data_IF_462786081027
#
_entry.id   IF_462786081027
#
_cell.length_a   1.000
_cell.length_b   1.000
_cell.length_c   1.000
_cell.angle_alpha   90.00
_cell.angle_beta   90.00
_cell.angle_gamma   90.00
#
_symmetry.space_group_name_H-M   'P 1'
#
loop_
_entity.id
_entity.type
_entity.pdbx_description
1 polymer ?
#
# COMPACT_ATOMS: atom_id res chain seq x y z
N UNK A 1 -12.32 7.60 31.67
CA UNK A 1 -12.39 6.27 31.02
C UNK A 1 -13.63 6.03 30.19
N UNK A 2 -13.09 6.98 28.58
CA UNK A 2 -14.10 6.08 27.53
C UNK A 2 -14.41 4.70 27.47
N UNK A 3 -15.96 4.28 28.09
CA UNK A 3 -16.08 2.93 27.77
C UNK A 3 -15.99 2.43 26.46
N UNK A 4 -15.05 1.35 26.25
CA UNK A 4 -15.18 0.08 25.73
C UNK A 4 -16.58 0.15 24.59
N UNK A 5 -17.50 0.27 24.92
CA UNK A 5 -18.63 0.40 24.18
C UNK A 5 -19.21 1.11 23.24
N UNK A 6 -18.80 2.35 24.06
CA UNK A 6 -18.71 3.32 23.33
C UNK A 6 -18.30 3.91 22.07
N UNK A 7 -16.84 3.80 22.43
CA UNK A 7 -15.62 3.63 21.01
C UNK A 7 -16.46 2.22 19.92
N UNK A 8 -16.31 1.22 20.57
CA UNK A 8 -16.78 0.11 19.59
C UNK A 8 -18.43 0.26 18.82
N UNK A 9 -18.90 1.15 19.55
CA UNK A 9 -20.16 1.58 19.03
C UNK A 9 -19.87 3.05 17.41
N UNK A 10 -18.92 3.59 18.14
CA UNK A 10 -18.74 4.99 17.63
C UNK A 10 -17.55 4.55 15.93
N UNK A 11 -16.76 3.43 16.20
CA UNK A 11 -16.05 2.74 15.08
C UNK A 11 -17.33 2.24 13.95
N UNK A 12 -18.40 1.41 14.55
CA UNK A 12 -19.24 0.49 13.81
C UNK A 12 -20.10 1.47 12.94
N UNK A 13 -20.60 2.86 13.27
CA UNK A 13 -20.87 3.73 13.39
C UNK A 13 -19.98 4.44 12.03
N UNK A 14 -19.30 4.51 11.98
CA UNK A 14 -18.34 4.86 10.98
C UNK A 14 -18.25 4.43 10.13
N UNK A 15 -17.83 3.17 10.49
CA UNK A 15 -17.50 1.85 9.44
C UNK A 15 -18.82 1.37 8.48
N UNK A 16 -20.35 1.85 9.09
CA UNK A 16 -21.02 1.62 8.15
C UNK A 16 -21.87 2.82 7.52
N UNK A 17 -21.34 3.99 8.00
CA UNK A 17 -20.88 5.15 7.12
C UNK A 17 -20.04 5.28 5.93
N UNK A 18 -18.90 4.66 6.05
CA UNK A 18 -17.98 4.37 4.63
C UNK A 18 -18.17 3.42 3.70
N UNK A 19 -18.76 2.25 4.18
CA UNK A 19 -19.60 1.26 3.50
C UNK A 19 -20.78 1.55 3.14
N UNK A 20 -21.85 2.57 3.27
CA UNK A 20 -22.73 3.05 2.30
C UNK A 20 -22.96 3.80 1.60
N UNK A 21 -21.65 4.35 1.36
CA UNK A 21 -20.60 5.78 0.47
C UNK A 21 -19.99 4.85 -0.46
N UNK A 22 -19.23 3.89 -0.07
CA UNK A 22 -18.71 2.46 -1.06
C UNK A 22 -19.83 1.84 -1.99
N UNK A 23 -20.94 1.34 -1.20
CA UNK A 23 -22.17 0.87 -1.61
C UNK A 23 -22.42 2.03 -3.11
N UNK A 24 -22.77 3.34 -2.33
CA UNK A 24 -23.04 4.71 -3.23
C UNK A 24 -22.60 4.50 -4.66
N UNK A 25 -21.08 4.26 -4.34
CA UNK A 25 -20.31 3.96 -5.58
C UNK A 25 -20.05 2.96 -6.47
N UNK A 26 -20.89 1.94 -5.95
CA UNK A 26 -20.70 0.99 -6.87
C UNK A 26 -22.08 1.11 -7.81
N UNK A 27 -23.17 1.40 -7.13
CA UNK A 27 -24.56 1.95 -8.00
C UNK A 27 -24.20 2.97 -8.84
N UNK A 28 -23.48 3.87 -8.52
CA UNK A 28 -23.11 4.86 -9.66
C UNK A 28 -22.11 3.84 -10.64
N UNK A 29 -21.18 3.35 -10.59
CA UNK A 29 -20.42 2.84 -11.14
C UNK A 29 -21.25 1.40 -12.44
N UNK A 30 -22.63 0.90 -11.54
CA UNK A 30 -22.96 -0.21 -12.20
C UNK A 30 -24.10 1.03 -13.63
N UNK A 31 -24.61 2.08 -12.47
CA UNK A 31 -25.34 2.66 -13.71
C UNK A 31 -24.52 3.34 -15.01
N UNK A 32 -22.97 3.71 -14.75
CA UNK A 32 -22.02 3.92 -15.83
C UNK A 32 -22.21 2.87 -17.05
N UNK A 33 -22.15 1.94 -16.16
CA UNK A 33 -21.67 0.47 -16.95
C UNK A 33 -23.39 0.12 -18.15
N UNK A 34 -24.39 0.26 -17.26
CA UNK A 34 -26.09 -0.06 -18.19
C UNK A 34 -26.12 1.71 -18.68
N UNK A 35 -25.25 2.87 -18.75
CA UNK A 35 -24.96 3.60 -20.08
C UNK A 35 -24.57 3.19 -20.94
N UNK A 36 -23.31 2.78 -20.57
CA UNK A 36 -22.32 2.07 -21.37
C UNK A 36 -23.18 1.44 -22.46
N UNK A 37 -23.92 0.14 -21.90
CA UNK A 37 -24.48 -0.54 -22.64
C UNK A 37 -25.54 -0.15 -23.63
N UNK A 38 -26.72 0.30 -22.28
CA UNK A 38 -27.57 1.71 -23.58
C UNK A 38 -27.40 2.01 -24.89
N UNK A 39 -25.99 2.63 -24.80
CA UNK A 39 -25.14 3.37 -26.00
C UNK A 39 -24.75 2.43 -26.89
N UNK A 40 -24.52 1.16 -26.52
CA UNK A 40 -24.25 0.05 -27.73
C UNK A 40 -25.26 -0.54 -28.18
N UNK A 41 -26.30 -0.84 -27.56
CA UNK A 41 -27.12 -1.23 -28.02
C UNK A 41 -27.70 -0.15 -28.75
N UNK A 42 -28.18 0.98 -28.45
CA UNK A 42 -28.76 2.32 -29.40
C UNK A 42 -27.63 2.37 -30.73
N UNK A 43 -26.50 2.47 -30.61
CA UNK A 43 -25.56 2.27 -32.15
C UNK A 43 -26.27 1.32 -32.49
N UNK A 44 -26.84 -0.56 -32.45
CA UNK A 44 -27.09 -1.47 -32.78
C UNK A 44 -28.07 -1.18 -33.33
N UNK A 45 -29.07 -0.58 -33.28
CA UNK A 45 -30.38 0.09 -33.35
C UNK A 45 -30.32 1.08 -34.55
N UNK A 46 -29.51 2.29 -34.28
CA UNK A 46 -29.32 3.07 -35.34
C UNK A 46 -28.74 2.34 -36.49
N UNK A 47 -27.70 1.26 -36.14
CA UNK A 47 -27.29 0.90 -37.58
C UNK A 47 -28.32 -0.04 -38.26
N UNK A 48 -29.22 -0.63 -37.50
CA UNK A 48 -30.15 -1.59 -38.39
C UNK A 48 -31.18 -0.31 -39.31
N UNK A 49 -31.61 0.46 -38.36
CA UNK A 49 -32.70 1.59 -39.12
C UNK A 49 -31.22 2.44 -40.42
N UNK A 50 -30.44 2.38 -40.02
CA UNK A 50 -29.61 3.10 -41.71
C UNK A 50 -29.58 2.02 -42.50
N UNK A 51 -29.66 0.48 -42.20
CA UNK A 51 -28.83 -0.70 -43.09
C UNK A 51 -30.66 -0.36 -44.03
N UNK A 52 -31.98 -0.49 -43.49
CA UNK A 52 -33.06 -0.74 -43.58
C UNK A 52 -33.51 0.66 -44.65
N UNK A 53 -33.15 1.73 -44.33
CA UNK A 53 -32.97 3.35 -45.28
C UNK A 53 -32.52 2.80 -46.39
N UNK A 54 -31.12 2.25 -46.46
CA UNK A 54 -30.15 2.17 -47.58
C UNK A 54 -30.62 1.78 -48.64
N UNK A 55 -31.82 -0.04 -48.01
CA UNK A 55 -32.51 -0.60 -48.96
C UNK A 55 -33.60 -0.45 -49.96
N UNK A 56 -34.21 0.90 -49.22
CA UNK A 56 -35.06 2.11 -50.16
C UNK A 56 -35.03 3.07 -50.99
N UNK A 57 -33.60 3.08 -51.12
CA UNK A 57 -33.21 4.00 -51.83
C UNK A 57 -32.66 3.46 -53.39
N UNK A 58 -33.42 4.09 -54.41
CA UNK A 58 -33.37 3.71 -55.66
C UNK A 58 -31.33 4.07 -56.54
N UNK A 59 -31.11 5.28 -55.97
CA UNK A 59 -29.94 5.60 -56.13
C UNK A 59 -29.26 6.81 -54.85
N UNK A 60 -27.90 6.47 -54.91
CA UNK A 60 -27.27 6.37 -53.64
C UNK A 60 -25.72 7.53 -53.73
N UNK A 61 -25.51 8.50 -53.76
CA UNK A 61 -24.21 9.48 -53.89
C UNK A 61 -23.32 8.94 -52.88
N UNK A 62 -22.14 8.15 -54.04
CA UNK A 62 -20.96 7.69 -53.33
C UNK A 62 -20.36 8.29 -52.29
N UNK A 63 -20.17 9.34 -52.38
CA UNK A 63 -20.06 10.54 -51.36
C UNK A 63 -20.50 10.89 -50.15
N UNK A 64 -21.49 10.01 -50.08
CA UNK A 64 -22.94 10.13 -48.43
C UNK A 64 -22.56 8.54 -48.10
N UNK A 65 -22.66 7.66 -48.94
CA UNK A 65 -22.22 6.55 -48.41
C UNK A 65 -20.16 6.46 -48.04
N UNK A 66 -19.57 6.99 -48.43
CA UNK A 66 -18.20 7.16 -48.05
C UNK A 66 -18.12 7.74 -46.54
N UNK A 67 -18.59 9.33 -46.38
CA UNK A 67 -18.73 9.83 -45.04
C UNK A 67 -19.32 8.57 -44.11
N UNK A 68 -20.68 8.22 -44.45
CA UNK A 68 -21.57 7.66 -43.39
C UNK A 68 -21.34 6.41 -43.33
N UNK A 69 -20.26 5.26 -44.01
CA UNK A 69 -19.37 4.84 -43.41
C UNK A 69 -18.47 4.89 -42.33
N UNK A 70 -17.36 6.12 -42.89
CA UNK A 70 -16.51 6.68 -41.65
C UNK A 70 -17.51 6.98 -40.48
N UNK A 71 -18.45 7.76 -40.12
CA UNK A 71 -19.08 8.18 -39.28
C UNK A 71 -20.04 7.04 -38.46
N UNK A 72 -20.07 5.91 -39.41
CA UNK A 72 -20.59 4.53 -38.48
C UNK A 72 -19.76 3.87 -37.97
N UNK A 73 -18.41 3.85 -38.58
CA UNK A 73 -17.38 3.24 -38.18
C UNK A 73 -16.74 3.95 -36.71
N UNK A 74 -17.00 5.12 -37.01
CA UNK A 74 -16.21 6.17 -35.81
C UNK A 74 -17.35 5.57 -34.42
N UNK A 75 -18.51 5.70 -34.55
CA UNK A 75 -19.56 5.62 -33.63
C UNK A 75 -19.68 4.29 -32.70
N UNK A 76 -19.34 2.88 -33.53
CA UNK A 76 -18.61 1.55 -32.97
C UNK A 76 -17.72 1.87 -32.86
N UNK A 77 -16.38 2.38 -33.07
CA UNK A 77 -15.39 2.62 -32.07
C UNK A 77 -15.36 3.09 -30.85
N UNK A 78 -16.04 4.51 -31.19
CA UNK A 78 -16.44 4.87 -29.64
C UNK A 78 -16.90 4.27 -28.34
N UNK A 79 -18.65 3.33 -28.53
CA UNK A 79 -18.72 2.58 -28.10
C UNK A 79 -18.24 1.46 -27.47
N UNK A 80 -17.08 0.85 -28.67
CA UNK A 80 -16.35 -0.14 -27.76
C UNK A 80 -15.18 0.75 -27.19
N UNK A 81 -14.73 1.72 -27.01
CA UNK A 81 -13.54 2.60 -26.24
C UNK A 81 -14.62 2.52 -24.78
N UNK A 82 -15.54 2.69 -24.81
CA UNK A 82 -16.32 2.79 -23.68
C UNK A 82 -16.48 1.84 -22.71
N UNK A 83 -17.06 1.17 -23.29
CA UNK A 83 -17.37 -0.35 -22.84
C UNK A 83 -15.90 -0.71 -22.44
N UNK A 84 -14.82 -0.80 -23.04
CA UNK A 84 -13.66 -1.34 -22.64
C UNK A 84 -12.93 -0.32 -21.33
N UNK A 85 -13.07 0.48 -21.56
CA UNK A 85 -12.60 1.35 -20.54
C UNK A 85 -13.67 1.27 -19.20
N UNK A 86 -14.83 0.72 -18.59
CA UNK A 86 -15.93 0.92 -17.99
C UNK A 86 -15.43 -0.80 -17.56
N UNK A 87 -15.23 -1.95 -18.94
CA UNK A 87 -15.41 -3.14 -18.31
C UNK A 87 -13.62 -3.73 -17.80
N UNK A 88 -12.82 -3.12 -18.16
CA UNK A 88 -11.46 -3.63 -17.88
C UNK A 88 -11.05 -3.26 -16.75
N UNK A 89 -11.22 -2.75 -16.45
CA UNK A 89 -10.82 -2.22 -14.69
C UNK A 89 -11.17 -3.50 -13.71
N UNK A 90 -12.45 -3.86 -13.88
CA UNK A 90 -12.97 -5.03 -13.49
C UNK A 90 -12.05 -5.95 -13.76
N UNK A 91 -11.54 -6.51 -14.87
CA UNK A 91 -10.96 -7.64 -14.80
C UNK A 91 -9.46 -7.42 -14.56
N UNK A 92 -9.06 -6.49 -14.13
CA UNK A 92 -7.12 -5.98 -14.14
C UNK A 92 -7.71 -6.59 -13.04
N UNK A 93 -6.55 -7.53 -12.95
CA UNK A 93 -5.51 -8.18 -11.68
C UNK A 93 -4.41 -7.44 -11.42
N UNK A 94 -4.49 -6.45 -10.21
CA UNK A 94 -3.04 -5.73 -9.91
C UNK A 94 -2.62 -6.93 -8.79
N UNK A 95 -1.11 -7.16 -9.68
CA UNK A 95 -0.57 -7.88 -8.58
C UNK A 95 0.50 -7.03 -8.20
N UNK A 96 0.78 -7.22 -6.75
CA UNK A 96 1.96 -6.48 -6.21
C UNK A 96 3.09 -7.52 -6.38
N UNK A 97 4.28 -6.23 -7.42
CA UNK A 97 5.78 -6.92 -7.82
C UNK A 97 6.37 -7.74 -6.48
N UNK A 98 6.97 -9.14 -6.78
CA UNK A 98 7.77 -9.68 -5.92
C UNK A 98 9.44 -9.11 -5.85
N UNK A 99 9.53 -8.50 -7.09
CA UNK A 99 11.06 -8.19 -7.16
C UNK A 99 12.11 -7.82 -6.35
N UNK A 100 11.46 -7.41 -4.97
CA UNK A 100 12.04 -6.45 -4.33
C UNK A 100 11.72 -7.69 -2.73
N UNK A 101 11.35 -8.70 -2.86
CA UNK A 101 10.99 -9.57 -1.90
C UNK A 101 11.43 -11.30 -2.16
N UNK A 102 12.21 -11.98 -0.71
CA UNK A 102 12.43 -13.25 -0.97
C UNK A 102 11.37 -13.82 0.16
N UNK A 103 10.66 -14.89 -0.60
CA UNK A 103 9.95 -15.92 0.29
C UNK A 103 10.53 -16.72 1.02
N UNK A 104 10.25 -16.65 2.01
CA UNK A 104 11.03 -17.16 3.15
C UNK A 104 10.72 -18.49 3.87
N UNK A 105 10.91 -19.98 4.02
CA UNK A 105 10.36 -21.13 4.31
C UNK A 105 10.72 -21.04 6.20
N UNK A 106 9.68 -22.12 6.75
CA UNK A 106 10.22 -22.53 8.00
C UNK A 106 10.90 -23.09 8.15
N UNK A 107 11.75 -23.86 7.52
CA UNK A 107 12.74 -24.43 7.79
C UNK A 107 14.17 -23.43 7.77
N UNK A 108 13.87 -22.26 7.16
CA UNK A 108 15.20 -21.40 6.81
C UNK A 108 15.09 -20.49 7.95
N UNK A 109 13.93 -20.08 8.83
CA UNK A 109 13.68 -19.21 9.38
C UNK A 109 12.58 -19.96 10.25
N UNK A 110 13.26 -20.52 11.33
CA UNK A 110 12.02 -21.83 12.04
C UNK A 110 11.70 -20.57 13.53
N UNK A 111 12.97 -19.45 14.02
CA UNK A 111 12.05 -18.89 15.01
C UNK A 111 11.26 -17.90 14.50
N UNK A 112 11.71 -17.10 13.65
CA UNK A 112 10.66 -16.33 12.88
C UNK A 112 9.22 -16.53 12.60
N UNK A 113 8.90 -17.73 12.33
CA UNK A 113 7.97 -18.56 12.36
C UNK A 113 6.98 -18.76 13.26
N UNK A 114 8.18 -18.80 14.44
CA UNK A 114 7.70 -19.29 15.66
C UNK A 114 7.28 -18.28 16.59
N UNK A 115 7.71 -17.34 16.22
CA UNK A 115 6.82 -15.77 16.44
C UNK A 115 5.89 -15.13 15.63
N UNK A 116 5.51 -15.36 14.68
CA UNK A 116 4.32 -15.41 13.89
C UNK A 116 3.37 -16.33 14.35
N UNK A 117 3.36 -17.73 14.93
CA UNK A 117 2.51 -18.58 15.00
C UNK A 117 1.74 -18.15 16.08
N UNK A 118 3.26 -17.61 17.21
CA UNK A 118 2.25 -16.81 18.69
C UNK A 118 1.23 -15.81 18.81
N UNK A 119 1.85 -15.00 17.88
CA UNK A 119 0.76 -13.84 17.39
C UNK A 119 -0.10 -13.91 16.86
N UNK A 120 -0.36 -15.23 15.53
CA UNK A 120 -1.59 -15.69 15.28
C UNK A 120 -2.33 -15.99 15.88
N UNK A 121 -1.96 -16.96 17.07
CA UNK A 121 -2.85 -17.68 18.05
C UNK A 121 -3.06 -16.60 18.99
N UNK A 122 -2.50 -15.60 19.38
CA UNK A 122 -2.94 -14.65 20.28
C UNK A 122 -4.12 -13.53 19.60
N UNK A 123 -3.93 -13.38 18.10
CA UNK A 123 -4.46 -12.51 17.52
C UNK A 123 -6.26 -13.32 17.14
N UNK A 124 -5.71 -14.76 17.00
CA UNK A 124 -7.10 -15.41 16.51
C UNK A 124 -7.16 -15.26 14.68
N UNK A 125 -5.87 -14.87 14.63
CA UNK A 125 -5.91 -14.62 13.08
C UNK A 125 -5.42 -16.10 12.22
N UNK A 126 -5.47 -16.87 10.96
CA UNK A 126 -4.84 -17.62 10.53
C UNK A 126 -3.38 -17.29 9.98
N UNK A 127 -2.56 -18.34 10.58
CA UNK A 127 -0.92 -18.21 9.79
C UNK A 127 -1.47 -17.80 8.14
N UNK A 128 -0.24 -16.96 7.83
CA UNK A 128 -0.10 -16.34 6.17
C UNK A 128 0.95 -17.58 5.79
N UNK A 129 -0.22 -17.02 4.44
CA UNK A 129 0.00 -18.21 3.34
C UNK A 129 1.34 -18.52 3.23
N UNK A 130 2.11 -17.12 2.97
CA UNK A 130 3.79 -16.83 2.30
C UNK A 130 3.92 -15.81 3.31
N UNK A 131 5.34 -15.87 3.73
CA UNK A 131 6.30 -14.93 4.11
C UNK A 131 7.23 -14.86 3.84
N UNK A 132 7.67 -13.11 3.58
CA UNK A 132 8.81 -12.65 2.46
C UNK A 132 9.85 -12.02 3.36
N UNK A 133 10.51 -11.51 3.48
CA UNK A 133 11.68 -10.47 3.84
C UNK A 133 12.03 -9.41 2.81
N UNK A 134 12.05 -8.68 2.42
CA UNK A 134 12.53 -7.42 1.97
C UNK A 134 13.67 -6.65 3.07
N UNK A 135 14.39 -5.83 2.51
CA UNK A 135 15.41 -4.71 2.96
C UNK A 135 14.73 -3.80 2.95
N UNK A 136 13.50 -3.13 3.60
CA UNK A 136 12.73 -1.73 3.38
C UNK A 136 12.79 -2.16 5.42
N UNK A 137 12.38 -0.75 5.57
CA UNK A 137 12.06 -0.59 6.92
C UNK A 137 10.91 -1.03 7.27
N UNK A 138 10.02 -1.78 7.10
CA UNK A 138 8.40 -2.06 7.14
C UNK A 138 8.07 -3.50 7.11
N UNK A 139 7.10 -3.61 7.70
CA UNK A 139 5.99 -4.80 7.99
C UNK A 139 4.83 -4.48 7.38
N UNK A 140 4.49 -5.38 7.02
CA UNK A 140 2.84 -5.33 6.03
C UNK A 140 2.22 -6.95 5.90
N UNK A 141 1.05 -7.12 6.11
CA UNK A 141 0.06 -8.00 5.81
C UNK A 141 -0.91 -7.59 4.47
N UNK A 142 -0.57 -8.38 3.44
CA UNK A 142 -0.73 -7.93 2.44
C UNK A 142 -1.67 -8.96 1.55
N UNK A 143 -2.46 -8.92 0.31
CA UNK A 143 -2.75 -9.44 -0.89
C UNK A 143 -1.97 -9.98 -2.22
N UNK A 144 -1.43 -10.98 -2.41
CA UNK A 144 -0.79 -11.18 -3.66
C UNK A 144 -1.83 -10.31 -4.95
N UNK A 145 -2.47 -10.19 -4.99
CA UNK A 145 -3.73 -9.70 -6.42
C UNK A 145 -4.72 -9.35 -5.51
N UNK A 146 -5.43 -8.12 -5.87
CA UNK A 146 -6.36 -7.65 -5.48
C UNK A 146 -7.72 -7.58 -6.99
N UNK A 147 -8.58 -7.77 -7.11
CA UNK A 147 -9.45 -8.09 -8.23
C UNK A 147 -10.74 -8.11 -7.30
N UNK A 148 -11.85 -7.70 -8.38
CA UNK A 148 -13.36 -7.56 -7.67
C UNK A 148 -13.75 -8.79 -7.11
N UNK A 149 -12.89 -10.03 -7.85
CA UNK A 149 -13.52 -11.44 -7.35
C UNK A 149 -12.94 -11.28 -6.23
N UNK A 150 -11.75 -11.18 -5.34
CA UNK A 150 -10.74 -11.20 -3.71
C UNK A 150 -12.15 -10.94 -2.88
N UNK A 151 -13.02 -10.03 -3.35
CA UNK A 151 -14.44 -9.41 -2.34
C UNK A 151 -15.12 -10.21 -1.94
N UNK A 152 -15.34 -11.76 -2.67
CA UNK A 152 -16.78 -12.71 -3.06
C UNK A 152 -15.68 -13.99 -2.62
N UNK A 153 -14.16 -13.81 -2.89
CA UNK A 153 -13.57 -15.23 -2.27
C UNK A 153 -12.35 -15.21 -1.57
N UNK A 154 -12.41 -14.93 -0.13
CA UNK A 154 -11.24 -14.36 0.67
C UNK A 154 -9.90 -15.54 0.32
N UNK A 155 -8.95 -14.54 -0.14
CA UNK A 155 -8.09 -14.99 -0.49
C UNK A 155 -6.90 -14.75 0.75
N UNK A 156 -6.12 -15.77 0.80
CA UNK A 156 -5.20 -15.83 2.30
C UNK A 156 -4.37 -14.76 2.13
N UNK A 157 -3.76 -14.37 3.12
CA UNK A 157 -3.09 -12.79 3.06
C UNK A 157 -1.50 -13.24 3.39
N UNK A 158 -0.51 -12.67 2.78
CA UNK A 158 1.22 -12.99 2.95
C UNK A 158 1.41 -12.05 3.60
N UNK A 159 2.39 -12.35 4.59
CA UNK A 159 2.86 -11.05 5.40
C UNK A 159 4.63 -11.05 4.72
N UNK A 160 4.96 -9.64 4.81
CA UNK A 160 6.42 -9.16 4.53
C UNK A 160 6.78 -8.26 6.10
N UNK A 161 7.84 -8.64 6.40
CA UNK A 161 9.08 -8.61 7.17
C UNK A 161 9.90 -7.62 6.81
N UNK A 162 10.28 -6.32 6.98
CA UNK A 162 11.11 -5.84 6.75
C UNK A 162 12.93 -6.65 7.43
N UNK A 163 14.09 -6.57 6.82
CA UNK A 163 15.05 -6.54 7.30
C UNK A 163 16.11 -5.52 8.35
N UNK A 164 15.27 -3.87 7.87
CA UNK A 164 15.50 -2.58 8.22
C UNK A 164 14.71 -2.96 9.74
N UNK A 165 14.21 -3.57 9.84
CA UNK A 165 13.16 -3.66 11.46
C UNK A 165 14.65 -4.35 12.17
N UNK A 166 14.77 -5.86 11.95
CA UNK A 166 15.53 -6.61 12.25
C UNK A 166 16.85 -5.97 13.09
N UNK A 167 17.06 -4.68 12.32
CA UNK A 167 18.57 -4.32 12.62
C UNK A 167 18.50 -3.27 13.60
N UNK A 168 17.24 -3.00 14.08
CA UNK A 168 17.19 -1.81 14.93
C UNK A 168 16.30 -2.42 16.34
N UNK A 169 15.58 -3.53 16.76
CA UNK A 169 14.73 -3.91 17.65
C UNK A 169 15.24 -4.86 18.02
N UNK A 170 14.24 -5.24 19.43
CA UNK A 170 14.72 -6.27 19.91
C UNK A 170 13.47 -7.41 19.59
N UNK A 171 13.28 -8.80 20.04
CA UNK A 171 12.02 -9.99 19.65
C UNK A 171 10.94 -9.37 19.57
N UNK A 172 10.84 -8.79 20.93
CA UNK A 172 9.33 -8.45 21.34
C UNK A 172 8.95 -6.64 21.30
N UNK A 173 9.69 -6.04 20.58
CA UNK A 173 9.69 -4.49 19.75
C UNK A 173 9.40 -4.85 18.65
N UNK A 174 9.75 -5.91 17.94
CA UNK A 174 9.40 -6.64 16.59
C UNK A 174 8.02 -7.29 16.48
N UNK A 175 7.95 -8.37 17.82
CA UNK A 175 6.57 -8.75 18.01
C UNK A 175 5.43 -8.08 18.12
N UNK A 176 5.83 -7.07 18.87
CA UNK A 176 4.98 -5.54 18.69
C UNK A 176 4.26 -5.08 17.15
N UNK A 177 5.07 -4.89 16.93
CA UNK A 177 4.90 -4.06 15.55
C UNK A 177 4.38 -5.40 14.64
N UNK A 178 4.35 -6.85 14.67
CA UNK A 178 4.14 -7.44 13.67
C UNK A 178 2.59 -7.62 14.25
N UNK A 179 2.05 -7.91 15.54
CA UNK A 179 0.89 -8.00 16.66
C UNK A 179 0.44 -6.47 15.99
N UNK A 180 1.39 -5.70 15.76
CA UNK A 180 0.08 -4.51 15.30
C UNK A 180 -0.80 -4.86 13.75
N UNK A 181 0.29 -5.24 12.86
CA UNK A 181 0.09 -5.68 11.64
C UNK A 181 -1.47 -6.88 11.31
N UNK A 182 -1.20 -7.82 12.61
CA UNK A 182 -2.03 -8.46 12.89
C UNK A 182 -3.38 -8.05 13.58
N UNK A 183 -3.42 -7.14 14.40
CA UNK A 183 -4.20 -6.30 15.02
C UNK A 183 -5.37 -5.44 13.66
N UNK A 184 -4.96 -5.30 12.72
CA UNK A 184 -5.60 -4.75 11.31
C UNK A 184 -6.43 -6.25 10.53
N UNK A 185 -6.62 -7.24 11.94
CA UNK A 185 -7.37 -8.35 11.07
C UNK A 185 -8.05 -9.32 11.87
N UNK A 186 -7.43 -8.94 13.06
CA UNK A 186 -8.37 -9.73 14.44
C UNK A 186 -9.67 -9.64 14.60
N UNK A 187 -10.27 -8.30 14.92
CA UNK A 187 -11.81 -8.03 15.19
C UNK A 187 -12.67 -8.00 13.85
N UNK A 188 -13.92 -8.05 14.58
CA UNK A 188 -14.88 -7.92 13.80
C UNK A 188 -15.13 -6.69 12.85
N UNK A 189 -14.95 -5.59 13.75
CA UNK A 189 -15.04 -4.06 13.40
C UNK A 189 -14.49 -4.00 12.01
N UNK A 190 -13.22 -4.88 11.91
CA UNK A 190 -11.83 -4.83 10.96
C UNK A 190 -12.47 -6.31 10.07
N UNK A 191 -13.48 -6.86 9.74
CA UNK A 191 -14.40 -7.40 8.95
C UNK A 191 -15.18 -6.54 7.78
N UNK A 192 -15.60 -4.90 8.08
CA UNK A 192 -16.22 -4.64 7.83
C UNK A 192 -14.74 -3.33 6.98
N UNK A 193 -13.78 -2.54 7.84
CA UNK A 193 -12.76 -2.21 7.47
C UNK A 193 -11.80 -2.68 6.55
N UNK A 194 -11.80 -4.31 6.71
CA UNK A 194 -10.64 -5.05 5.11
C UNK A 194 -11.96 -4.65 3.80
N UNK A 195 -13.39 -5.05 4.09
CA UNK A 195 -13.94 -5.13 2.69
C UNK A 195 -13.78 -3.70 2.09
N UNK A 196 -14.33 -2.79 2.92
CA UNK A 196 -13.61 -1.32 2.77
C UNK A 196 -12.50 -0.74 2.02
N UNK A 197 -11.33 -1.24 2.65
CA UNK A 197 -10.29 -1.17 2.15
C UNK A 197 -9.92 -1.95 0.81
N UNK A 198 -10.02 -3.52 0.85
CA UNK A 198 -10.35 -3.41 -0.62
C UNK A 198 -11.01 -3.51 -1.66
N UNK A 199 -11.88 -2.64 -1.38
CA UNK A 199 -12.95 -2.23 -2.19
C UNK A 199 -12.13 -0.58 -2.45
N UNK A 200 -11.65 -0.43 -1.84
CA UNK A 200 -11.13 1.21 -1.98
C UNK A 200 -9.55 1.40 -2.73
N UNK A 201 -9.16 -0.25 -2.76
CA UNK A 201 -8.15 -0.71 -3.76
C UNK A 201 -8.30 -0.66 -5.03
N UNK A 202 -9.29 -1.12 -4.60
CA UNK A 202 -9.82 -1.53 -6.46
C UNK A 202 -10.35 -0.21 -7.29
N UNK A 203 -10.67 0.36 -6.43
CA UNK A 203 -11.78 1.82 -6.99
C UNK A 203 -9.85 2.83 -7.27
N UNK A 204 -8.79 2.75 -6.67
CA UNK A 204 -7.47 3.28 -6.72
C UNK A 204 -6.80 2.99 -8.14
N UNK A 205 -7.15 1.18 -8.02
CA UNK A 205 -6.19 0.78 -9.87
C UNK A 205 -6.81 0.87 -10.67
N UNK A 206 -8.53 1.05 -10.58
CA UNK A 206 -9.52 1.81 -11.74
C UNK A 206 -9.09 3.44 -11.97
N UNK A 207 -8.75 4.08 -11.06
CA UNK A 207 -8.25 5.90 -11.03
C UNK A 207 -6.80 5.31 -12.14
N UNK A 208 -5.90 4.87 -11.18
CA UNK A 208 -4.46 4.67 -11.47
C UNK A 208 -4.66 3.71 -13.42
N UNK A 209 -5.32 3.00 -13.56
CA UNK A 209 -5.05 2.74 -14.93
C UNK A 209 -6.37 3.69 -15.94
N UNK A 210 -6.91 4.66 -15.44
CA UNK A 210 -7.81 5.96 -15.92
C UNK A 210 -6.64 6.71 -16.47
N UNK A 211 -5.66 7.35 -15.45
CA UNK A 211 -4.85 8.08 -15.53
C UNK A 211 -3.15 7.86 -16.12
N UNK A 212 -3.37 6.37 -16.19
CA UNK A 212 -2.05 6.02 -17.50
C UNK A 212 -2.72 5.78 -18.74
N UNK A 213 -4.46 5.56 -18.84
CA UNK A 213 -4.43 5.68 -20.40
C UNK A 213 -4.93 7.16 -20.71
N UNK A 214 -4.80 8.05 -20.02
CA UNK A 214 -4.93 9.50 -19.97
C UNK A 214 -3.63 10.13 -20.07
N UNK A 215 -2.67 9.17 -19.55
CA UNK A 215 -1.37 9.82 -19.96
C UNK A 215 -0.68 9.53 -21.03
N UNK A 216 -1.09 8.21 -21.60
CA UNK A 216 -0.96 7.55 -23.02
C UNK A 216 -1.61 8.47 -24.20
N UNK A 217 -2.34 8.71 -24.05
CA UNK A 217 -3.72 9.60 -24.62
C UNK A 217 -2.87 11.17 -24.92
N UNK A 218 -2.20 12.09 -23.43
CA UNK A 218 -1.77 13.12 -23.91
C UNK A 218 -0.17 13.14 -24.38
N UNK A 219 0.64 12.14 -24.62
CA UNK A 219 1.76 11.99 -24.87
C UNK A 219 1.72 11.93 -26.45
N UNK A 220 0.88 11.10 -26.85
CA UNK A 220 0.42 11.16 -28.45
C UNK A 220 0.18 12.41 -29.27
N UNK A 221 -0.43 13.28 -28.42
CA UNK A 221 -0.55 15.11 -28.93
C UNK A 221 0.72 15.57 -28.87
N UNK A 222 1.66 15.24 -28.58
CA UNK A 222 3.00 15.64 -28.76
C UNK A 222 3.52 15.56 -29.99
N UNK A 223 3.38 14.16 -30.76
CA UNK A 223 3.20 13.71 -32.44
C UNK A 223 2.33 14.71 -33.26
N UNK A 224 2.45 14.92 -34.32
CA UNK A 224 2.22 15.88 -35.23
C UNK A 224 0.98 15.52 -36.23
N UNK A 225 0.72 13.79 -35.96
CA UNK A 225 -0.26 13.37 -36.88
C UNK A 225 -1.63 13.46 -36.59
N UNK A 226 -2.26 14.45 -37.71
CA UNK A 226 -3.65 14.57 -37.71
C UNK A 226 -4.61 13.88 -37.15
N UNK A 227 -4.17 12.36 -37.55
CA UNK A 227 -5.62 11.27 -37.01
C UNK A 227 -6.05 11.28 -35.56
N UNK A 228 -4.22 11.13 -34.99
CA UNK A 228 -4.53 10.91 -33.47
C UNK A 228 -5.25 12.21 -32.65
N UNK A 229 -5.24 13.58 -33.77
CA UNK A 229 -6.46 14.56 -33.15
C UNK A 229 -8.07 14.55 -32.95
N UNK A 230 -8.34 13.41 -34.17
CA UNK A 230 -9.46 12.74 -33.74
C UNK A 230 -10.21 11.85 -32.47
N UNK A 231 -8.97 10.72 -32.56
CA UNK A 231 -9.18 10.05 -31.59
C UNK A 231 -9.08 10.46 -30.45
N UNK A 232 -8.07 11.83 -29.68
CA UNK A 232 -8.38 12.10 -28.81
C UNK A 232 -9.76 13.36 -28.37
N UNK A 233 -10.19 13.57 -29.51
CA UNK A 233 -12.01 14.49 -29.54
C UNK A 233 -12.93 12.81 -28.87
N UNK A 234 -12.41 12.04 -28.95
CA UNK A 234 -13.08 10.62 -28.60
C UNK A 234 -12.71 10.09 -26.97
N UNK A 235 -11.86 10.74 -26.50
CA UNK A 235 -11.52 10.62 -25.44
C UNK A 235 -12.16 11.34 -24.08
N UNK A 236 -12.80 12.91 -24.38
CA UNK A 236 -13.79 13.67 -23.60
C UNK A 236 -14.81 12.79 -22.52
N UNK A 237 -14.99 11.76 -23.19
CA UNK A 237 -16.09 10.82 -22.00
C UNK A 237 -15.57 10.11 -21.14
N UNK A 238 -14.33 9.87 -21.62
CA UNK A 238 -13.02 8.66 -20.40
C UNK A 238 -12.81 10.35 -19.59
N UNK A 239 -12.26 11.41 -19.74
CA UNK A 239 -11.64 12.25 -18.98
C UNK A 239 -12.83 12.64 -18.10
N UNK A 240 -14.22 12.70 -18.55
CA UNK A 240 -15.18 13.51 -17.54
C UNK A 240 -15.17 12.32 -16.57
N UNK A 241 -15.73 10.75 -17.15
CA UNK A 241 -15.74 9.44 -16.07
C UNK A 241 -14.75 9.55 -15.44
N UNK A 242 -13.10 9.80 -15.42
CA UNK A 242 -12.14 10.13 -14.67
C UNK A 242 -12.52 11.05 -13.58
N UNK A 243 -12.52 12.11 -13.94
CA UNK A 243 -12.92 13.40 -13.06
C UNK A 243 -14.05 12.80 -11.69
N UNK A 244 -14.71 12.23 -12.47
CA UNK A 244 -16.22 12.01 -11.45
C UNK A 244 -15.78 10.60 -10.61
N UNK A 245 -15.13 9.67 -10.84
CA UNK A 245 -14.27 9.13 -9.94
C UNK A 245 -13.55 9.07 -9.13
N UNK A 246 -12.61 10.04 -9.43
CA UNK A 246 -11.68 10.31 -8.36
C UNK A 246 -12.86 11.42 -7.79
N UNK A 247 -13.41 12.18 -7.81
CA UNK A 247 -14.46 13.27 -6.85
C UNK A 247 -15.07 12.02 -5.71
N UNK A 248 -15.46 10.85 -6.22
CA UNK A 248 -16.21 10.09 -5.54
C UNK A 248 -15.30 9.45 -4.34
N UNK A 249 -14.18 9.10 -5.27
CA UNK A 249 -13.11 8.58 -4.18
C UNK A 249 -13.08 9.13 -3.39
N UNK A 250 -12.40 10.27 -3.60
CA UNK A 250 -11.82 12.11 -2.39
C UNK A 250 -13.06 11.87 -1.58
N UNK A 251 -14.27 11.58 -1.97
CA UNK A 251 -15.50 11.68 -0.58
C UNK A 251 -15.35 10.43 -0.14
N UNK A 252 -15.12 9.75 -0.62
CA UNK A 252 -15.12 8.24 0.64
C UNK A 252 -13.98 8.05 1.30
N UNK A 253 -12.49 8.98 0.83
CA UNK A 253 -11.55 8.39 1.79
C UNK A 253 -11.21 9.42 2.61
N UNK A 254 -12.00 10.82 2.25
CA UNK A 254 -12.33 11.99 3.46
C UNK A 254 -12.90 11.09 4.98
N UNK A 255 -13.71 9.95 4.34
CA UNK A 255 -14.49 9.51 5.63
C UNK A 255 -14.02 8.26 6.54
N UNK A 256 -12.92 7.84 5.33
CA UNK A 256 -12.07 6.45 5.70
C UNK A 256 -11.49 6.77 6.88
N UNK A 257 -10.47 8.28 6.58
CA UNK A 257 -9.56 8.96 7.35
C UNK A 257 -9.95 8.54 8.96
N UNK A 258 -11.26 9.08 9.07
CA UNK A 258 -11.39 9.18 10.57
C UNK A 258 -12.02 7.53 11.15
N UNK A 259 -11.98 6.81 10.14
CA UNK A 259 -11.96 5.08 10.07
C UNK A 259 -10.52 4.52 10.39
N UNK A 260 -10.05 4.72 9.46
CA UNK A 260 -8.53 4.30 9.55
C UNK A 260 -7.71 4.60 10.67
N UNK A 261 -8.06 6.22 11.63
CA UNK A 261 -7.02 6.57 12.80
C UNK A 261 -7.80 5.76 14.29
N UNK A 262 -9.38 4.80 14.11
CA UNK A 262 -9.27 4.47 14.89
C UNK A 262 -9.14 2.77 14.88
N UNK A 263 -9.04 2.71 13.60
CA UNK A 263 -8.27 0.95 13.70
C UNK A 263 -6.42 1.08 13.91
N UNK A 264 -6.13 2.34 13.59
CA UNK A 264 -4.42 2.15 14.43
C UNK A 264 -4.91 2.33 15.53
N UNK A 265 -5.36 2.41 16.44
CA UNK A 265 -5.47 2.72 17.82
C UNK A 265 -5.85 1.34 18.43
N UNK A 266 -6.79 0.45 17.45
CA UNK A 266 -7.62 -1.11 18.05
C UNK A 266 -6.10 -1.76 17.66
N UNK A 267 -5.50 -1.74 16.32
CA UNK A 267 -4.25 -2.48 16.32
C UNK A 267 -3.17 -2.15 16.93
N UNK A 268 -2.94 -1.29 17.71
CA UNK A 268 -1.79 -0.51 18.73
C UNK A 268 -2.89 -1.88 19.62
N UNK A 269 -3.77 -1.19 20.54
CA UNK A 269 -4.51 -2.49 21.81
C UNK A 269 -4.06 -3.44 21.40
N UNK A 270 -4.38 -4.10 20.25
CA UNK A 270 -3.98 -5.61 20.28
C UNK A 270 -2.23 -6.07 20.26
N UNK A 271 -1.55 -4.73 19.72
CA UNK A 271 -0.02 -4.96 20.14
C UNK A 271 -0.02 -4.97 21.44
N UNK A 272 -0.48 -3.95 22.25
CA UNK A 272 -0.35 -4.17 23.62
C UNK A 272 -0.54 -5.02 24.52
N UNK A 273 -1.79 -5.88 23.99
CA UNK A 273 -2.14 -7.02 25.16
C UNK A 273 -0.91 -8.56 24.60
N UNK A 274 -0.83 -8.57 23.52
CA UNK A 274 0.58 -9.45 23.05
C UNK A 274 1.69 -9.21 23.85
N UNK A 275 2.55 -7.96 23.53
CA UNK A 275 3.62 -7.28 24.46
C UNK A 275 4.06 -6.96 25.31
N UNK A 276 2.97 -5.98 25.97
CA UNK A 276 2.30 -4.74 27.03
C UNK A 276 3.01 -3.79 26.06
N UNK A 277 2.44 -2.69 27.07
CA UNK A 277 2.86 -0.99 26.54
C UNK A 277 4.08 -0.93 26.19
N UNK A 278 5.05 -1.18 27.00
CA UNK A 278 6.36 -0.61 27.14
C UNK A 278 7.06 -1.15 25.81
N UNK A 279 6.89 -2.26 25.42
CA UNK A 279 7.88 -3.22 24.28
C UNK A 279 7.14 -2.08 22.49
N UNK A 280 5.92 -1.84 23.10
CA UNK A 280 4.67 -1.24 21.79
C UNK A 280 5.78 0.18 21.82
N UNK A 281 5.47 0.67 22.75
CA UNK A 281 5.74 2.09 23.21
C UNK A 281 7.18 2.66 22.26
N UNK A 282 8.36 1.80 23.04
CA UNK A 282 9.12 1.59 22.59
C UNK A 282 10.09 1.34 21.07
N UNK A 283 8.83 0.34 20.74
CA UNK A 283 8.86 -0.03 19.09
C UNK A 283 8.91 1.33 18.16
N UNK A 284 7.71 2.13 18.44
CA UNK A 284 7.26 3.36 17.98
C UNK A 284 8.46 4.13 18.00
N UNK A 285 8.85 4.53 18.90
CA UNK A 285 9.77 5.21 19.56
C UNK A 285 11.14 5.26 18.15
N UNK A 286 11.32 3.76 18.38
CA UNK A 286 12.99 3.63 17.82
C UNK A 286 12.37 3.29 16.30
N UNK A 287 11.47 3.35 15.42
CA UNK A 287 10.93 3.41 14.30
C UNK A 287 11.14 4.82 13.53
N UNK A 288 10.84 5.82 14.30
CA UNK A 288 11.17 7.54 13.62
C UNK A 288 13.00 7.88 13.66
N UNK A 289 13.14 7.14 14.70
CA UNK A 289 14.69 7.21 14.30
C UNK A 289 15.41 6.30 13.71
N UNK A 290 15.36 4.75 13.36
CA UNK A 290 15.47 4.31 12.77
C UNK A 290 14.97 4.40 10.80
N UNK A 291 13.89 5.19 10.74
CA UNK A 291 13.21 5.76 9.38
C UNK A 291 14.47 6.46 9.02
N UNK A 292 15.01 7.77 9.67
CA UNK A 292 15.61 8.67 9.35
C UNK A 292 17.21 7.81 9.28
N UNK A 293 17.86 7.47 10.12
CA UNK A 293 19.30 6.65 9.56
C UNK A 293 19.41 5.50 8.55
N UNK A 294 17.79 4.92 8.52
CA UNK A 294 18.33 3.89 7.42
C UNK A 294 18.15 4.81 5.81
N UNK A 295 17.26 5.77 6.15
CA UNK A 295 17.16 6.63 4.80
C UNK A 295 18.85 7.37 4.68
N UNK A 296 19.36 7.88 5.51
CA UNK A 296 20.80 7.87 4.99
C UNK A 296 21.50 6.94 4.46
N UNK A 297 21.43 5.77 5.29
CA UNK A 297 22.33 4.26 4.79
C UNK A 297 21.48 3.84 3.12
N UNK A 298 20.45 4.02 3.13
CA UNK A 298 19.91 4.04 1.57
C UNK A 298 20.35 5.02 0.69
N UNK A 299 20.84 6.38 1.29
CA UNK A 299 21.26 6.99 0.17
C UNK A 299 22.74 7.06 0.27
N UNK A 300 23.62 6.23 1.19
CA UNK A 300 24.87 5.59 0.92
C UNK A 300 24.90 4.88 -0.44
N UNK A 301 24.00 3.74 0.19
CA UNK A 301 24.24 2.74 -1.02
C UNK A 301 23.50 2.88 -2.54
N UNK A 302 22.77 4.14 -2.55
CA UNK A 302 22.18 4.70 -4.16
C UNK A 302 24.02 5.47 -4.48
N UNK A 303 24.18 6.06 -3.81
CA UNK A 303 25.40 6.74 -4.38
C UNK A 303 26.52 5.80 -4.67
N UNK A 304 26.95 4.48 -4.03
CA UNK A 304 27.58 3.52 -4.53
C UNK A 304 26.78 2.55 -5.65
N UNK A 305 26.11 2.33 -5.95
CA UNK A 305 25.36 1.82 -7.37
C UNK A 305 26.04 2.65 -8.27
N UNK A 306 25.39 4.43 -8.23
CA UNK A 306 25.80 4.76 -8.80
C UNK A 306 27.49 4.72 -9.86
N UNK A 307 28.39 4.36 -8.67
CA UNK A 307 29.50 3.90 -9.26
C UNK A 307 30.13 2.33 -9.38
N UNK A 308 28.58 1.92 -9.34
CA UNK A 308 28.51 0.58 -10.02
C UNK A 308 29.10 -0.97 -8.70
N UNK A 309 29.38 0.03 -7.68
CA UNK A 309 29.58 -0.75 -6.50
C UNK A 309 28.45 -1.22 -5.64
N UNK A 310 28.63 -2.28 -5.38
CA UNK A 310 27.43 -3.00 -3.88
C UNK A 310 27.88 -3.16 -2.72
N UNK A 311 26.84 -3.36 -1.79
CA UNK A 311 27.27 -3.92 -0.38
C UNK A 311 26.97 -5.61 -0.12
N UNK A 312 27.65 -6.63 -0.22
CA UNK A 312 27.44 -7.66 -0.11
C UNK A 312 26.98 -8.22 1.25
N UNK A 313 27.10 -7.43 2.29
CA UNK A 313 26.54 -7.79 3.50
C UNK A 313 25.81 -6.46 4.34
N UNK A 314 24.65 -6.48 3.35
CA UNK A 314 23.31 -5.11 3.54
C UNK A 314 23.50 -4.96 5.28
N UNK A 315 23.45 -5.91 5.99
CA UNK A 315 22.53 -5.89 7.48
C UNK A 315 24.25 -4.72 7.97
N UNK A 316 25.49 -5.45 7.83
CA UNK A 316 26.40 -5.25 8.30
C UNK A 316 27.06 -3.71 7.99
N UNK A 317 26.24 -3.73 6.56
CA UNK A 317 26.70 -2.06 6.23
C UNK A 317 25.59 -0.98 6.82
N UNK A 318 24.18 -1.74 7.31
CA UNK A 318 23.68 -0.67 7.81
C UNK A 318 24.17 -0.31 9.53
N UNK A 319 24.72 -1.36 10.22
CA UNK A 319 25.30 -1.14 11.19
C UNK A 319 26.62 -0.40 11.60
N UNK A 320 27.36 -0.21 10.33
CA UNK A 320 28.45 0.45 10.37
C UNK A 320 27.85 1.28 9.83
N UNK A 321 27.30 2.43 9.15
CA UNK A 321 27.12 3.54 8.86
C UNK A 321 26.01 3.89 9.96
N UNK A 322 25.37 3.39 10.61
CA UNK A 322 24.82 3.83 11.79
C UNK A 322 25.76 3.60 13.29
N UNK A 323 26.74 3.05 12.88
CA UNK A 323 27.66 4.01 14.21
C UNK A 323 28.42 5.07 13.80
N UNK A 324 28.92 4.90 12.37
CA UNK A 324 29.76 6.04 11.80
C UNK A 324 28.21 7.71 12.80
N UNK A 325 27.15 7.72 12.00
CA UNK A 325 26.09 8.45 12.41
C UNK A 325 26.30 9.09 13.91
N UNK A 326 26.02 7.83 14.56
CA UNK A 326 26.11 7.59 16.21
C UNK A 326 27.41 8.55 16.97
N UNK A 327 28.54 8.52 16.62
CA UNK A 327 29.86 9.26 16.82
C UNK A 327 29.70 10.45 16.63
N UNK A 328 29.38 11.17 15.13
CA UNK A 328 28.93 11.87 14.83
C UNK A 328 28.34 13.05 15.35
N UNK A 329 27.04 12.41 15.54
CA UNK A 329 26.38 12.92 16.56
C UNK A 329 25.94 12.98 18.36
N UNK A 330 27.35 12.14 18.45
CA UNK A 330 27.21 11.80 20.21
C UNK A 330 26.08 11.48 20.56
N UNK A 331 25.03 10.55 19.80
CA UNK A 331 23.69 10.51 20.47
C UNK A 331 24.34 8.65 20.37
N UNK A 332 24.74 7.61 21.07
CA UNK A 332 24.39 6.46 21.40
C UNK A 332 23.09 6.55 21.35
N UNK A 333 22.14 5.53 20.44
CA UNK A 333 21.13 4.97 20.92
C UNK A 333 20.73 4.18 21.68
N UNK A 334 20.84 4.73 23.08
CA UNK A 334 20.73 3.46 24.36
C UNK A 334 19.23 3.77 24.59
N UNK A 335 18.60 3.11 24.75
CA UNK A 335 16.89 2.99 24.44
C UNK A 335 16.66 2.52 26.02
N UNK A 336 17.54 2.57 27.37
CA UNK A 336 17.24 1.95 28.21
C UNK A 336 16.89 3.22 29.09
N UNK A 337 15.24 3.74 28.39
CA UNK A 337 14.52 4.49 29.17
C UNK A 337 13.88 3.94 30.37
N UNK A 338 12.97 4.81 31.30
CA UNK A 338 11.69 4.22 31.85
C UNK A 338 10.31 4.78 30.72
N UNK A 339 9.64 3.75 30.58
CA UNK A 339 8.55 4.38 30.28
C UNK A 339 7.85 5.23 30.05
N UNK A 340 7.61 5.79 31.14
CA UNK A 340 7.82 7.78 32.04
C UNK A 340 8.75 8.52 31.39
N UNK A 341 9.64 7.93 30.87
CA UNK A 341 10.59 8.97 30.54
C UNK A 341 10.49 8.70 28.90
N UNK A 342 9.91 7.74 28.82
CA UNK A 342 9.64 7.58 27.32
C UNK A 342 8.49 8.33 27.05
N UNK A 343 7.47 8.43 27.38
CA UNK A 343 6.30 8.88 27.45
C UNK A 343 6.28 10.76 27.59
N UNK A 344 7.17 11.10 28.64
CA UNK A 344 7.60 12.62 28.64
C UNK A 344 8.54 13.18 27.69
N UNK A 345 9.17 12.67 26.58
CA UNK A 345 10.36 13.55 26.44
C UNK A 345 9.90 13.86 24.81
N UNK A 346 9.25 15.03 25.11
CA UNK A 346 8.12 15.90 23.70
C UNK A 346 9.24 16.42 23.23
N UNK A 347 10.81 16.54 23.46
CA UNK A 347 11.41 17.14 23.07
C UNK A 347 12.23 16.19 21.77
N UNK A 348 11.56 14.84 21.97
CA UNK A 348 12.43 14.25 20.68
C UNK A 348 11.14 13.92 19.80
N UNK A 349 10.16 14.06 19.97
CA UNK A 349 8.92 14.30 18.73
C UNK A 349 9.00 15.68 18.47
N UNK A 350 9.89 16.75 18.06
CA UNK A 350 10.16 17.93 17.24
C UNK A 350 8.28 17.63 16.65
N UNK A 351 7.35 18.01 16.78
CA UNK A 351 6.58 18.50 15.93
C UNK A 351 7.25 18.99 14.47
N UNK A 352 7.71 18.28 13.86
CA UNK A 352 7.87 18.29 12.88
C UNK A 352 6.20 18.68 12.45
N UNK A 353 5.91 20.78 12.40
CA UNK A 353 4.85 20.75 12.00
C UNK A 353 4.40 20.12 11.27
N UNK A 354 2.93 18.99 11.85
CA UNK A 354 2.70 18.20 10.89
C UNK A 354 1.89 19.31 10.42
N UNK A 355 2.26 19.57 8.82
CA UNK A 355 1.67 19.97 7.74
C UNK A 355 0.39 19.23 7.78
N UNK A 356 -0.44 19.02 8.76
CA UNK A 356 -1.78 18.28 8.56
C UNK A 356 -2.29 18.32 7.23
N UNK A 357 -1.15 17.86 6.59
CA UNK A 357 -1.08 17.50 5.22
C UNK A 357 -2.65 16.53 5.85
N UNK A 358 -3.83 16.86 5.10
CA UNK A 358 -5.06 16.35 4.85
C UNK A 358 -5.25 14.83 4.60
N UNK A 359 -4.10 14.10 4.28
CA UNK A 359 -3.30 13.12 3.42
C UNK A 359 -2.83 11.97 4.75
N UNK A 360 -2.88 12.58 6.08
CA UNK A 360 -2.38 11.43 6.84
C UNK A 360 -3.29 10.91 7.44
N UNK A 361 -3.35 9.26 6.99
CA UNK A 361 -4.38 8.15 7.30
C UNK A 361 -4.12 7.47 8.53
N UNK A 362 -2.52 7.84 9.36
CA UNK A 362 -2.45 7.25 10.38
C UNK A 362 -2.51 8.75 11.91
N UNK A 363 -2.89 8.15 12.99
CA UNK A 363 -2.72 9.07 14.19
C UNK A 363 -0.92 9.33 14.04
N UNK A 364 -0.79 10.11 14.90
CA UNK A 364 0.68 10.80 15.29
C UNK A 364 1.30 9.93 16.17
N UNK A 365 2.06 10.00 16.11
CA UNK A 365 3.27 9.06 17.10
C UNK A 365 2.85 9.07 18.89
N UNK A 366 2.73 10.61 19.34
CA UNK A 366 2.46 11.35 20.60
C UNK A 366 1.30 10.52 21.21
N UNK A 367 -0.08 10.79 20.07
CA UNK A 367 -1.13 9.88 20.01
C UNK A 367 -1.65 9.20 20.31
N UNK A 368 -0.47 7.69 19.66
CA UNK A 368 -0.41 6.60 19.49
C UNK A 368 0.29 6.11 20.87
N UNK A 369 1.70 6.72 21.36
CA UNK A 369 1.82 6.66 22.88
C UNK A 369 0.52 6.79 23.96
N UNK A 370 0.08 7.99 23.81
CA UNK A 370 -0.86 8.17 24.94
C UNK A 370 -1.99 7.26 24.96
N UNK A 371 -2.40 6.50 23.80
CA UNK A 371 -3.55 5.83 23.66
C UNK A 371 -3.13 4.36 24.35
N UNK A 372 -1.39 4.37 23.86
CA UNK A 372 -0.61 2.79 24.34
C UNK A 372 -0.56 2.46 25.89
N UNK A 373 -0.43 4.24 26.32
CA UNK A 373 -0.10 4.29 27.81
C UNK A 373 -1.63 3.72 28.74
N UNK A 374 -2.00 3.93 28.11
CA UNK A 374 -3.80 3.03 29.06
C UNK A 374 -3.59 2.08 28.88
N UNK A 375 -2.91 1.45 28.43
CA UNK A 375 -3.02 -0.35 28.43
C UNK A 375 -1.72 -1.04 29.28
N UNK A 376 -1.53 -0.34 30.14
CA UNK A 376 -0.12 -0.44 31.13
C UNK A 376 -1.01 -1.89 31.73
N UNK A 377 -0.11 -3.38 31.04
CA UNK A 377 -0.19 -4.21 31.75
C UNK A 377 1.29 -4.76 31.85
N UNK A 378 1.55 -4.62 33.84
CA UNK A 378 3.02 -5.32 34.22
C UNK A 378 3.02 -6.44 33.77
N UNK A 379 3.85 -6.58 32.32
CA UNK A 379 4.68 -7.75 32.17
C UNK A 379 5.76 -7.70 32.58
N UNK A 380 6.36 -8.52 33.11
CA UNK A 380 8.05 -8.20 34.03
C UNK A 380 8.89 -8.84 33.25
N UNK A 381 8.90 -9.76 32.19
CA UNK A 381 9.57 -10.70 31.83
C UNK A 381 9.42 -9.80 29.91
N UNK A 382 10.28 -8.94 29.65
CA UNK A 382 10.66 -9.17 28.20
C UNK A 382 11.79 -9.56 27.80
N UNK A 383 11.28 -9.83 26.54
CA UNK A 383 12.40 -10.81 25.80
C UNK A 383 13.45 -9.45 25.09
N UNK A 384 14.31 -8.90 25.36
CA UNK A 384 15.32 -8.05 25.05
C UNK A 384 16.06 -8.63 24.12
N UNK A 385 16.28 -9.84 23.49
CA UNK A 385 17.37 -10.56 22.47
C UNK A 385 16.80 -9.71 21.31
N UNK A 386 18.47 -9.73 20.54
CA UNK A 386 18.25 -8.76 19.02
C UNK A 386 17.11 -9.79 18.06
N UNK A 387 16.28 -8.76 17.49
CA UNK A 387 15.82 -9.82 16.50
C UNK A 387 16.23 -9.69 15.35
N UNK A 388 17.49 -9.50 15.40
CA UNK A 388 18.73 -10.30 13.93
C UNK A 388 18.95 -11.35 14.19
N UNK A 389 18.65 -12.20 14.80
CA UNK A 389 18.74 -13.60 15.15
C UNK A 389 17.90 -14.83 14.95
N UNK A 390 16.64 -13.78 14.24
CA UNK A 390 15.33 -14.48 13.92
C UNK A 390 16.08 -15.00 12.47
N UNK A 391 16.36 -14.55 12.11
CA UNK A 391 16.94 -14.52 10.41
C UNK A 391 18.04 -14.36 10.15
N UNK A 392 19.18 -15.73 9.78
CA UNK A 392 19.98 -16.02 9.00
C UNK A 392 21.02 -15.25 8.46
N UNK A 393 21.72 -14.16 8.61
CA UNK A 393 22.62 -13.05 8.19
C UNK A 393 23.19 -14.14 6.91
N UNK A 394 23.15 -14.90 6.22
CA UNK A 394 23.06 -15.37 4.64
C UNK A 394 21.93 -14.53 4.25
N UNK A 395 20.65 -15.12 4.96
CA UNK A 395 19.36 -14.59 3.88
C UNK A 395 19.39 -13.13 3.74
N UNK A 396 19.34 -12.51 4.96
CA UNK A 396 19.64 -11.36 5.21
C UNK A 396 20.76 -10.32 4.20
N UNK A 397 21.70 -11.06 3.63
CA UNK A 397 22.50 -10.61 2.74
C UNK A 397 21.65 -10.34 1.55
N UNK A 398 21.07 -11.83 1.05
CA UNK A 398 20.49 -12.02 -0.18
C UNK A 398 19.17 -11.12 0.04
N UNK A 399 18.70 -10.59 0.74
CA UNK A 399 17.61 -9.58 0.48
C UNK A 399 18.56 -8.46 0.29
N UNK A 400 19.50 -8.29 0.94
CA UNK A 400 19.97 -6.46 0.62
C UNK A 400 20.48 -6.80 -1.04
N UNK A 401 20.86 -7.55 -1.20
CA UNK A 401 21.52 -8.05 -2.91
C UNK A 401 20.06 -7.52 -3.43
N UNK A 402 19.42 -8.70 -3.47
CA UNK A 402 17.70 -7.99 -4.13
C UNK A 402 17.66 -6.94 -4.03
N UNK A 403 17.55 -6.11 -2.97
CA UNK A 403 17.55 -4.45 -3.05
C UNK A 403 17.58 -3.52 -4.01
N UNK A 404 19.45 -4.14 -4.27
CA UNK A 404 20.61 -3.02 -4.56
C UNK A 404 20.26 -3.40 -6.64
N UNK A 405 19.73 -4.65 -6.53
CA UNK A 405 19.52 -5.00 -7.96
C UNK A 405 18.02 -4.44 -8.46
N UNK A 406 17.13 -4.10 -7.41
CA UNK A 406 15.83 -3.34 -7.52
C UNK A 406 16.46 -2.23 -7.99
N UNK A 407 17.34 -1.50 -7.34
CA UNK A 407 17.81 -0.05 -7.52
C UNK A 407 18.45 0.12 -9.09
N UNK A 408 19.04 -0.35 -9.30
CA UNK A 408 19.74 -0.67 -10.30
C UNK A 408 20.37 -1.82 -10.56
N UNK A 409 20.28 -2.20 -12.11
CA UNK A 409 20.32 -3.44 -12.83
C UNK A 409 21.86 -3.99 -12.78
N UNK A 410 22.53 -3.06 -12.79
CA UNK A 410 24.04 -3.53 -13.08
C UNK A 410 25.20 -3.01 -11.79
N UNK A 411 25.53 -3.90 -11.22
CA UNK A 411 26.57 -3.54 -10.79
C UNK A 411 28.12 -4.69 -10.41
N UNK A 412 29.02 -4.35 -10.11
CA UNK A 412 30.23 -5.35 -10.96
C UNK A 412 31.41 -5.36 -9.65
N UNK A 413 30.98 -4.90 -8.85
CA UNK A 413 32.16 -5.32 -7.48
C UNK A 413 31.77 -5.06 -6.06
N UNK A 414 31.61 -5.87 -5.25
CA UNK A 414 31.59 -5.30 -4.18
C UNK A 414 32.21 -4.43 -3.27
N UNK A 415 32.23 -3.64 -2.00
CA UNK A 415 32.63 -2.43 -1.66
C UNK A 415 33.52 -3.62 -0.15
N UNK A 416 34.42 -3.53 0.01
CA UNK A 416 34.86 -3.64 1.13
C UNK A 416 34.68 -2.71 2.41
N UNK A 417 34.51 -3.17 3.30
CA UNK A 417 34.06 -1.94 4.81
C UNK A 417 34.86 -1.38 5.12
N UNK A 418 36.50 -1.43 4.98
CA UNK A 418 37.53 -0.24 5.13
C UNK A 418 37.39 0.89 4.09
N UNK A 419 36.95 0.57 2.83
CA UNK A 419 36.43 1.84 1.74
C UNK A 419 35.14 2.32 2.33
N UNK A 420 34.66 2.02 2.37
CA UNK A 420 33.42 2.91 3.36
C UNK A 420 33.31 3.82 4.33
N UNK A 421 34.28 3.67 5.46
CA UNK A 421 34.72 4.19 6.14
C UNK A 421 35.79 5.68 5.82
N UNK A 422 36.38 5.36 4.47
CA UNK A 422 37.11 6.13 4.45
C UNK A 422 36.32 7.41 3.24
N UNK A 423 34.88 7.41 3.03
CA UNK A 423 33.85 7.93 2.06
C UNK A 423 33.74 8.86 2.77
#
# INVERSE_FOLDING_TARGET
>A
MLDIKTIENSIRKEASTVLGRVILFLVYYILLILVGIGLFVGAFWISWMLLGLLSELESINVRLIFWGGIAWLAMWWFCIQIAWYLVKPLFTVHRTSNENRREVSRDECPELFSVIADIARETGNKMPKHVYLSSELNACVFYNSTSIWSIFFPTRKNLMVGTGLLQGMNKDELKAILGHEFGHFSQQTMKVGSITYRLLLIIRGMIEFAQEEQKKASLSWANDDSWEKWFHLASGPMVFITKQTIKFYNYIEKKNRSLSRFMEFEADAVACRIVGAKPFISSLCKLDVLSERYGLYENVVAKLLQDKRYIDDYAKGYEIVEGMIAEDEGIKVSFDKSLETLISDESRYPSKVAIIDGWNTHPSITERIENAAQFIVDKTDYNNQDARELVNSAIQSEVGIMRQRFMCENFDEPISWSDVKEM
#
